data_IF_103170240943
#
_entry.id   IF_103170240943
#
_cell.length_a   1.000
_cell.length_b   1.000
_cell.length_c   1.000
_cell.angle_alpha   90.00
_cell.angle_beta   90.00
_cell.angle_gamma   90.00
#
_symmetry.space_group_name_H-M   'P 1'
#
loop_
_entity.id
_entity.type
_entity.pdbx_description
1 polymer ?
#
# COMPACT_ATOMS: atom_id res chain seq x y z
N UNK A 1 -10.72 21.00 25.93
CA UNK A 1 -11.11 19.88 25.65
C UNK A 1 -10.88 19.72 24.26
N UNK A 2 -11.31 20.86 23.47
CA UNK A 2 -11.14 21.00 21.93
C UNK A 2 -9.95 20.51 21.31
N UNK A 3 -9.12 20.93 21.75
CA UNK A 3 -7.50 20.89 21.07
C UNK A 3 -6.92 19.29 21.39
N UNK A 4 -7.35 18.49 22.78
CA UNK A 4 -7.30 16.87 22.80
C UNK A 4 -8.00 16.33 21.59
N UNK A 5 -8.90 16.83 21.20
CA UNK A 5 -10.38 16.10 19.95
C UNK A 5 -9.32 16.51 18.47
N UNK A 6 -8.74 17.57 18.49
CA UNK A 6 -8.32 18.33 16.93
C UNK A 6 -7.23 16.90 17.04
N UNK A 7 -6.32 16.36 17.77
CA UNK A 7 -5.09 15.77 18.17
C UNK A 7 -5.17 14.43 17.62
N UNK A 8 -6.51 13.81 18.51
CA UNK A 8 -6.82 12.49 18.31
C UNK A 8 -7.24 12.72 16.75
N UNK A 9 -8.24 13.30 16.26
CA UNK A 9 -8.24 13.51 14.86
C UNK A 9 -7.32 13.27 13.57
N UNK A 10 -6.58 14.12 14.06
CA UNK A 10 -5.33 14.04 12.84
C UNK A 10 -4.36 13.37 12.75
N UNK A 11 -3.97 13.02 14.15
CA UNK A 11 -3.18 11.53 14.42
C UNK A 11 -3.56 10.10 14.19
N UNK A 12 -5.27 10.18 14.52
CA UNK A 12 -6.15 8.94 14.70
C UNK A 12 -6.63 8.46 13.79
N UNK A 13 -6.68 9.86 12.34
CA UNK A 13 -7.49 9.62 10.86
C UNK A 13 -6.32 8.52 10.36
N UNK A 14 -5.15 8.69 10.44
CA UNK A 14 -4.25 8.19 9.39
C UNK A 14 -3.99 6.49 9.52
N UNK A 15 -3.96 6.08 11.29
CA UNK A 15 -4.28 4.33 11.30
C UNK A 15 -5.72 3.97 10.92
N UNK A 16 -6.30 4.71 11.04
CA UNK A 16 -7.70 4.68 10.80
C UNK A 16 -7.84 4.14 9.20
N UNK A 17 -7.38 5.01 8.60
CA UNK A 17 -7.55 4.86 7.41
C UNK A 17 -6.65 3.23 6.91
N UNK A 18 -5.58 3.07 6.96
CA UNK A 18 -4.75 2.19 7.12
C UNK A 18 -5.18 0.93 7.67
N UNK A 19 -5.90 0.96 9.26
CA UNK A 19 -6.63 -0.33 9.74
C UNK A 19 -7.76 -0.81 8.74
N UNK A 20 -8.82 0.21 8.19
CA UNK A 20 -9.72 0.08 7.14
C UNK A 20 -9.23 -0.33 6.46
N UNK A 21 -8.30 -0.09 5.19
CA UNK A 21 -7.95 -1.20 3.83
C UNK A 21 -7.52 -2.18 4.53
N UNK A 22 -6.31 -2.33 5.48
CA UNK A 22 -6.52 -3.84 5.59
C UNK A 22 -7.21 -5.01 6.30
N UNK A 23 -8.46 -4.10 7.01
CA UNK A 23 -9.47 -5.21 7.09
C UNK A 23 -10.34 -5.46 6.13
N UNK A 24 -10.90 -5.09 5.14
CA UNK A 24 -11.73 -4.58 3.90
C UNK A 24 -10.96 -5.57 3.22
N UNK A 25 -9.29 -5.49 3.06
CA UNK A 25 -8.68 -6.85 2.16
C UNK A 25 -9.06 -7.89 2.78
N UNK A 26 -8.82 -7.94 3.96
CA UNK A 26 -8.67 -9.04 4.38
C UNK A 26 -10.12 -9.88 4.74
N UNK A 27 -11.23 -9.01 4.50
CA UNK A 27 -12.42 -9.52 4.49
C UNK A 27 -12.48 -10.40 3.36
N UNK A 28 -12.54 -9.19 2.12
CA UNK A 28 -12.52 -9.99 0.93
C UNK A 28 -11.76 -10.86 0.45
N UNK A 29 -10.62 -11.22 0.80
CA UNK A 29 -9.67 -12.48 0.75
C UNK A 29 -10.57 -13.69 1.90
N UNK A 30 -11.32 -13.28 2.65
CA UNK A 30 -11.69 -14.41 3.62
C UNK A 30 -12.91 -15.05 2.56
N UNK A 31 -13.77 -13.65 1.76
CA UNK A 31 -14.94 -14.72 1.25
C UNK A 31 -14.52 -15.04 0.07
N UNK A 32 -13.45 -14.64 -0.41
CA UNK A 32 -12.59 -15.88 -1.87
C UNK A 32 -12.52 -16.81 -1.28
N UNK A 33 -12.08 -17.37 -0.42
CA UNK A 33 -11.63 -18.58 0.20
C UNK A 33 -12.70 -19.42 0.19
N UNK A 34 -13.95 -18.73 1.50
CA UNK A 34 -15.04 -19.61 1.58
C UNK A 34 -15.34 -19.60 0.29
N UNK A 35 -15.81 -19.18 -0.47
CA UNK A 35 -15.69 -19.69 -2.03
C UNK A 35 -15.32 -20.68 -2.92
N UNK A 36 -14.29 -20.50 -2.81
CA UNK A 36 -13.08 -21.72 -3.51
C UNK A 36 -13.30 -22.89 -2.43
N UNK A 37 -13.76 -22.80 -1.48
CA UNK A 37 -14.30 -23.99 -0.23
C UNK A 37 -15.76 -24.80 -1.15
N UNK A 38 -16.84 -23.96 -0.56
CA UNK A 38 -17.89 -23.56 -1.23
C UNK A 38 -18.19 -24.63 -2.89
N UNK A 39 -16.99 -24.43 -3.50
CA UNK A 39 -16.95 -25.14 -4.69
C UNK A 39 -16.38 -25.93 -5.07
N UNK A 40 -15.54 -26.19 -3.83
CA UNK A 40 -14.42 -28.07 -3.85
C UNK A 40 -15.75 -28.90 -2.73
N UNK A 41 -16.69 -28.51 -2.09
CA UNK A 41 -17.63 -28.88 -1.33
C UNK A 41 -18.58 -29.68 -2.18
N UNK A 42 -19.01 -28.73 -3.77
CA UNK A 42 -19.85 -29.00 -4.79
C UNK A 42 -18.92 -30.31 -5.58
N UNK A 43 -18.09 -30.88 -5.62
CA UNK A 43 -17.75 -31.63 -6.88
C UNK A 43 -17.07 -31.13 -7.94
N UNK A 44 -17.46 -29.54 -8.04
CA UNK A 44 -16.90 -28.95 -8.99
C UNK A 44 -15.79 -29.23 -9.78
N UNK A 45 -15.19 -28.99 -10.48
CA UNK A 45 -13.85 -28.67 -11.39
C UNK A 45 -13.76 -27.41 -11.03
N UNK A 46 -12.28 -27.44 -10.71
CA UNK A 46 -12.08 -25.95 -10.02
C UNK A 46 -10.54 -26.04 -11.32
N UNK A 47 -11.25 -25.26 -12.62
CA UNK A 47 -10.26 -24.96 -13.43
C UNK A 47 -9.34 -23.69 -13.01
N UNK A 48 -8.07 -23.54 -13.24
CA UNK A 48 -7.10 -22.45 -13.03
C UNK A 48 -7.70 -20.72 -13.76
N UNK A 49 -8.95 -21.21 -14.28
CA UNK A 49 -9.48 -19.84 -14.83
C UNK A 49 -10.61 -19.13 -14.06
N UNK A 50 -11.31 -20.45 -12.78
CA UNK A 50 -12.24 -19.71 -11.95
C UNK A 50 -11.60 -19.51 -10.54
N UNK A 51 -10.47 -20.04 -10.40
CA UNK A 51 -9.40 -19.68 -8.97
C UNK A 51 -8.86 -18.32 -9.22
N UNK A 52 -8.90 -18.05 -10.83
CA UNK A 52 -8.16 -16.46 -11.62
C UNK A 52 -9.21 -15.66 -11.27
N UNK A 53 -10.26 -16.26 -11.41
CA UNK A 53 -11.95 -15.29 -11.00
C UNK A 53 -11.98 -14.97 -10.04
N UNK A 54 -12.09 -15.95 -8.77
CA UNK A 54 -12.47 -15.52 -7.98
C UNK A 54 -10.86 -14.78 -7.32
N UNK A 55 -10.48 -14.13 -7.66
CA UNK A 55 -9.39 -13.25 -7.33
C UNK A 55 -7.82 -13.60 -6.96
N UNK A 56 -7.37 -14.83 -6.60
CA UNK A 56 -6.15 -15.55 -6.32
C UNK A 56 -5.39 -15.43 -7.96
N UNK A 57 -4.68 -14.08 -8.07
CA UNK A 57 -4.12 -13.75 -9.03
C UNK A 57 -2.79 -14.31 -8.38
N UNK A 58 -1.81 -14.90 -8.84
CA UNK A 58 0.08 -14.40 -8.90
C UNK A 58 -0.06 -13.37 -8.66
N UNK A 59 1.21 -12.64 -7.81
CA UNK A 59 1.65 -11.25 -7.71
C UNK A 59 1.95 -10.62 -9.11
N UNK A 60 1.09 -9.86 -9.02
CA UNK A 60 1.40 -8.60 -10.14
C UNK A 60 2.78 -8.23 -10.84
N UNK A 61 3.22 -8.89 -11.69
CA UNK A 61 4.67 -8.38 -12.04
C UNK A 61 5.19 -7.22 -12.41
N UNK A 62 4.54 -5.92 -12.02
CA UNK A 62 5.07 -4.80 -11.74
C UNK A 62 4.37 -4.03 -10.56
N UNK A 63 3.95 -4.48 -10.00
CA UNK A 63 3.64 -4.22 -8.50
C UNK A 63 4.39 -3.60 -7.58
N UNK A 64 5.72 -4.00 -7.38
CA UNK A 64 7.02 -3.16 -6.74
C UNK A 64 7.04 -1.70 -7.42
N UNK A 65 7.15 -1.91 -8.90
CA UNK A 65 7.65 -0.55 -9.88
C UNK A 65 6.53 0.47 -9.17
N UNK A 66 5.31 0.42 -9.34
CA UNK A 66 4.72 1.42 -9.45
C UNK A 66 4.05 1.43 -7.84
N UNK A 67 4.07 1.15 -6.53
CA UNK A 67 4.55 0.85 -5.36
C UNK A 67 5.65 1.60 -5.23
N UNK A 68 6.58 1.26 -5.51
CA UNK A 68 7.54 2.59 -5.33
C UNK A 68 8.10 3.98 -5.54
N UNK A 69 7.42 3.96 -6.98
CA UNK A 69 7.23 5.27 -7.86
C UNK A 69 6.46 6.51 -6.93
N UNK A 70 5.09 5.64 -6.61
CA UNK A 70 4.18 6.54 -6.19
C UNK A 70 4.68 7.01 -4.23
N UNK A 71 5.22 5.96 -3.78
CA UNK A 71 5.98 6.50 -2.50
C UNK A 71 6.61 7.62 -2.71
N UNK A 72 7.89 7.45 -3.55
CA UNK A 72 8.84 8.37 -4.26
C UNK A 72 8.06 9.85 -3.96
N UNK A 73 7.26 9.84 -5.46
CA UNK A 73 6.41 10.84 -5.68
C UNK A 73 5.43 11.76 -3.74
N UNK A 74 5.02 10.86 -3.46
CA UNK A 74 4.29 11.04 -2.21
C UNK A 74 5.70 12.11 -1.49
N UNK A 75 6.75 11.49 -1.16
CA UNK A 75 8.00 11.93 -0.25
C UNK A 75 8.67 13.11 -1.15
N UNK A 76 8.51 12.97 -2.57
CA UNK A 76 9.40 14.29 -3.08
C UNK A 76 8.26 15.49 -3.02
N UNK A 77 6.67 15.09 -2.61
CA UNK A 77 5.57 16.28 -2.80
C UNK A 77 5.51 17.08 -1.03
N UNK A 78 5.87 15.89 0.02
CA UNK A 78 5.72 16.24 1.10
C UNK A 78 7.34 17.52 1.71
N UNK A 79 8.37 16.90 0.73
CA UNK A 79 9.18 17.47 1.20
C UNK A 79 9.74 19.01 0.38
N UNK A 80 8.97 19.05 -0.96
CA UNK A 80 8.87 20.37 -1.86
C UNK A 80 7.73 21.25 -0.83
N UNK A 81 6.17 20.58 -0.20
CA UNK A 81 5.47 21.47 -0.06
C UNK A 81 6.15 21.57 1.73
N UNK A 82 6.68 21.23 2.41
CA UNK A 82 7.89 22.21 3.34
C UNK A 82 8.40 23.29 3.21
N UNK A 83 8.79 23.62 1.29
CA UNK A 83 9.80 24.49 1.45
C UNK A 83 8.69 25.48 1.07
N UNK A 84 7.90 25.50 1.35
CA UNK A 84 6.23 26.29 0.52
C UNK A 84 6.18 27.18 1.53
N UNK A 85 6.06 26.24 2.89
CA UNK A 85 5.39 27.24 4.38
C UNK A 85 6.20 28.07 4.57
N UNK A 86 6.09 29.29 5.22
CA UNK A 86 6.32 30.26 5.94
C UNK A 86 6.75 30.20 7.15
N UNK A 87 7.32 29.05 7.64
CA UNK A 87 7.78 28.73 8.80
C UNK A 87 9.17 27.91 8.88
N UNK A 88 10.07 28.52 10.27
CA UNK A 88 11.21 28.24 9.88
C UNK A 88 11.71 26.62 9.68
N UNK A 89 10.85 26.35 10.89
CA UNK A 89 11.02 24.81 10.90
C UNK A 89 10.40 23.76 9.76
N UNK A 90 9.51 24.45 9.04
CA UNK A 90 8.33 23.51 8.64
C UNK A 90 9.25 22.56 7.65
N UNK A 91 10.63 22.84 6.76
CA UNK A 91 11.39 22.37 5.93
C UNK A 91 12.24 21.25 6.59
N UNK A 92 12.64 21.70 8.13
CA UNK A 92 13.21 20.48 8.98
C UNK A 92 12.29 19.46 8.99
N UNK A 93 10.99 19.55 9.64
CA UNK A 93 10.07 18.90 10.75
C UNK A 93 9.91 17.55 9.37
N UNK A 94 8.73 18.76 7.89
CA UNK A 94 8.70 17.83 6.56
C UNK A 94 9.36 17.23 5.82
N UNK A 95 10.22 17.72 6.06
CA UNK A 95 12.11 17.17 5.19
C UNK A 95 11.93 15.63 5.58
N UNK A 96 12.48 15.46 7.44
CA UNK A 96 12.32 14.21 8.30
C UNK A 96 11.23 13.41 8.14
N UNK A 97 9.59 13.87 8.09
CA UNK A 97 9.06 12.93 7.74
C UNK A 97 8.77 12.80 6.06
N UNK A 98 9.47 13.22 4.98
CA UNK A 98 9.11 13.24 3.79
C UNK A 98 10.71 11.54 3.13
N UNK A 99 11.74 11.45 4.47
CA UNK A 99 12.25 10.78 4.09
C UNK A 99 11.94 9.17 4.55
N UNK A 100 10.83 8.81 5.11
CA UNK A 100 10.04 7.85 5.13
C UNK A 100 9.80 7.04 3.96
N UNK A 101 8.43 7.96 3.24
CA UNK A 101 7.82 7.00 1.98
C UNK A 101 9.39 7.08 1.01
N UNK A 102 10.26 8.39 1.13
CA UNK A 102 11.19 8.22 -0.31
C UNK A 102 12.16 6.68 0.02
N UNK A 103 12.48 6.23 1.16
CA UNK A 103 13.46 5.64 1.22
C UNK A 103 12.64 3.94 1.53
N UNK A 104 11.59 3.85 1.67
CA UNK A 104 10.70 3.34 1.33
C UNK A 104 10.30 2.41 -0.20
N UNK A 105 10.25 3.78 -1.02
CA UNK A 105 9.82 3.75 -2.55
C UNK A 105 11.36 3.38 -3.57
N UNK A 106 12.41 3.68 -2.77
CA UNK A 106 13.69 3.29 -3.04
C UNK A 106 13.82 2.46 -3.22
N UNK A 107 13.68 1.61 -1.89
CA UNK A 107 13.80 -0.17 -1.47
C UNK A 107 12.45 -1.11 -2.24
N UNK A 108 11.88 -0.53 -2.66
CA UNK A 108 10.53 -1.18 -3.97
C UNK A 108 11.15 -0.91 -5.24
N UNK A 109 11.98 0.26 -5.22
CA UNK A 109 12.24 0.23 -6.70
C UNK A 109 13.34 -0.58 -6.97
N UNK A 110 14.34 -0.82 -6.05
CA UNK A 110 15.34 -1.63 -5.66
C UNK A 110 15.26 -3.36 -5.81
N UNK A 111 13.88 -3.29 -5.13
CA UNK A 111 13.42 -4.95 -5.64
C UNK A 111 12.69 -4.96 -7.04
N UNK A 112 12.01 -4.03 -7.30
CA UNK A 112 11.90 -4.27 -8.70
C UNK A 112 13.00 -4.76 -9.79
N UNK A 113 14.35 -3.58 -9.49
CA UNK A 113 15.40 -4.02 -10.33
C UNK A 113 16.02 -5.30 -9.88
N UNK A 114 15.76 -5.66 -9.23
CA UNK A 114 17.05 -7.03 -8.71
C UNK A 114 15.95 -7.95 -9.20
N UNK A 115 14.41 -8.79 -9.02
CA UNK A 115 13.55 -9.65 -8.57
C UNK A 115 13.30 -9.29 -10.60
N UNK A 116 12.70 -8.63 -11.13
CA UNK A 116 12.47 -8.02 -12.45
C UNK A 116 14.15 -8.34 -13.64
N UNK A 117 14.73 -8.87 -12.82
CA UNK A 117 16.23 -9.11 -13.57
C UNK A 117 16.41 -10.67 -13.82
N UNK A 118 15.93 -11.41 -12.37
CA UNK A 118 16.20 -13.10 -12.64
C UNK A 118 14.92 -13.60 -13.10
N UNK A 119 13.59 -13.31 -13.06
CA UNK A 119 13.15 -13.73 -14.22
C UNK A 119 12.50 -12.91 -15.07
N UNK A 120 13.12 -12.77 -16.32
CA UNK A 120 12.77 -12.48 -17.74
C UNK A 120 11.32 -13.46 -18.28
N UNK A 121 10.49 -13.07 -18.26
CA UNK A 121 8.68 -13.66 -18.81
C UNK A 121 9.48 -13.89 -20.18
#
# INVERSE_FOLDING_TARGET
>A
MEGTFAVIGVFGMIPLIVFLGLFFRNKARAKNVELVQAMLDKDRDITPEVIRAVGFTGKRSHSDLRTGMILVAVGVAIFIFGGVIPEEEAQSVLGGLAMFPIFIGIAYLGFWFMISRKDPE
#
